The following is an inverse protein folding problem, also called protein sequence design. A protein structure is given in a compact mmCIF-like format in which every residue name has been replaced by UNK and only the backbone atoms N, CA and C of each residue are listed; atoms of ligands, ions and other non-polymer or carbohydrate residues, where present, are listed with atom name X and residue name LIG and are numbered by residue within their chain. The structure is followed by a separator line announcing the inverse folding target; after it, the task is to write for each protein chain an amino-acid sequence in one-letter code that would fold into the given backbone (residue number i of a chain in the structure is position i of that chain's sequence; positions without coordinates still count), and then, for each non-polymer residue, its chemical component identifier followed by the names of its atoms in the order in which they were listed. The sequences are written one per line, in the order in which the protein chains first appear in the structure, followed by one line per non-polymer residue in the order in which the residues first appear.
data_IF_245276697629
#
_entry.id   IF_245276697629
#
_cell.length_a   1.000
_cell.length_b   1.000
_cell.length_c   1.000
_cell.angle_alpha   90.00
_cell.angle_beta   90.00
_cell.angle_gamma   90.00
#
_symmetry.space_group_name_H-M   'P 1'
#
loop_
_entity.id
_entity.type
_entity.pdbx_description
1 polymer ?
#
# COMPACT_ATOMS: atom_id res chain seq x y z
N UNK A 1 -8.29 -3.82 -6.01
CA UNK A 1 -7.57 -2.33 -5.13
C UNK A 1 -6.44 -2.08 -6.00
N UNK A 2 -5.84 -1.01 -5.72
CA UNK A 2 -4.75 -0.27 -6.27
C UNK A 2 -3.94 0.18 -4.98
N UNK A 3 -2.50 -0.51 -5.46
CA UNK A 3 -1.61 -0.65 -3.67
C UNK A 3 -0.14 0.57 -4.47
N UNK A 4 -0.45 1.71 -4.43
CA UNK A 4 0.62 2.83 -4.85
C UNK A 4 1.67 3.35 -3.85
N UNK A 5 2.96 3.05 -4.28
CA UNK A 5 4.23 3.54 -3.72
C UNK A 5 4.32 4.93 -4.36
N UNK A 6 4.65 6.14 -3.89
CA UNK A 6 4.76 7.53 -4.54
C UNK A 6 6.50 7.61 -4.30
N UNK A 7 7.07 7.50 -5.74
CA UNK A 7 8.35 8.20 -6.44
C UNK A 7 8.63 9.65 -5.57
N UNK A 8 9.64 10.38 -5.88
CA UNK A 8 9.93 11.96 -5.35
C UNK A 8 10.51 12.16 -6.52
N UNK A 9 10.78 11.90 -7.96
CA UNK A 9 11.45 12.53 -8.89
C UNK A 9 13.14 11.54 -8.90
N UNK A 10 13.03 11.02 -8.01
CA UNK A 10 14.55 9.59 -7.75
C UNK A 10 14.10 8.57 -8.07
N UNK A 11 13.01 7.63 -7.04
CA UNK A 11 12.53 6.68 -7.10
C UNK A 11 11.08 6.28 -7.64
N UNK A 12 10.77 5.60 -8.33
CA UNK A 12 9.79 5.63 -9.04
C UNK A 12 8.28 5.37 -8.76
N UNK A 13 7.33 5.69 -9.17
CA UNK A 13 5.85 5.34 -8.19
C UNK A 13 5.45 4.50 -9.33
N UNK A 14 5.25 3.16 -8.16
CA UNK A 14 4.26 2.31 -8.24
C UNK A 14 3.10 1.71 -8.41
N UNK A 15 2.23 1.19 -9.31
CA UNK A 15 0.74 0.79 -9.16
C UNK A 15 0.56 -0.74 -9.05
N UNK A 16 -0.46 -1.04 -7.91
CA UNK A 16 -0.09 -2.88 -8.29
C UNK A 16 -1.51 -2.96 -7.94
N UNK A 17 -2.24 -3.30 -8.76
CA UNK A 17 -3.31 -3.91 -9.35
C UNK A 17 -3.84 -5.33 -8.69
N UNK A 18 -4.32 -5.34 -7.53
CA UNK A 18 -4.66 -6.81 -6.59
C UNK A 18 -6.08 -6.89 -6.26
N UNK A 19 -6.14 -8.43 -6.22
CA UNK A 19 -7.66 -8.69 -5.27
C UNK A 19 -7.39 -9.37 -4.05
N UNK A 20 -7.57 -8.42 -3.06
CA UNK A 20 -6.92 -8.96 -1.54
C UNK A 20 -8.41 -9.82 -0.95
N UNK A 21 -8.29 -10.64 0.24
CA UNK A 21 -9.55 -11.24 0.89
C UNK A 21 -8.65 -11.97 2.09
N UNK A 22 -9.70 -11.70 3.04
CA UNK A 22 -9.03 -12.20 4.38
C UNK A 22 -8.91 -11.61 5.62
N UNK A 23 -9.00 -11.80 6.09
CA UNK A 23 -8.78 -10.50 7.67
C UNK A 23 -7.34 -10.79 7.60
N UNK A 24 -7.01 -9.48 8.50
CA UNK A 24 -5.64 -9.18 8.58
C UNK A 24 -4.87 -10.13 9.23
N UNK A 25 -3.53 -10.12 9.13
CA UNK A 25 -2.72 -11.46 10.30
C UNK A 25 -3.11 -12.57 9.18
N UNK A 26 -3.20 -14.20 9.35
CA UNK A 26 -3.43 -15.68 9.09
C UNK A 26 -4.37 -15.66 7.95
N UNK A 27 -5.63 -15.08 8.00
CA UNK A 27 -5.63 -15.49 6.64
C UNK A 27 -5.31 -14.41 5.49
N UNK A 28 -5.23 -13.24 5.53
CA UNK A 28 -4.87 -12.39 4.71
C UNK A 28 -4.07 -12.98 3.34
N UNK A 29 -5.33 -12.73 2.19
CA UNK A 29 -4.39 -13.50 0.93
C UNK A 29 -4.59 -12.32 -0.11
N UNK A 30 -3.21 -12.45 -0.94
CA UNK A 30 -2.99 -11.45 -1.76
C UNK A 30 -3.10 -11.66 -3.36
N UNK A 31 -3.70 -11.55 -4.29
CA UNK A 31 -3.46 -12.26 -6.11
C UNK A 31 -3.06 -11.10 -6.71
N UNK A 32 -2.13 -10.52 -6.91
CA UNK A 32 -1.44 -9.75 -7.89
C UNK A 32 -2.26 -10.47 -9.56
N UNK A 33 -2.56 -9.00 -10.21
CA UNK A 33 -3.19 -9.24 -11.49
C UNK A 33 -1.60 -8.36 -12.42
N UNK A 34 -1.38 -6.70 -12.17
CA UNK A 34 -0.53 -6.01 -12.97
C UNK A 34 0.32 -5.34 -11.95
N UNK A 35 1.11 -5.16 -12.40
CA UNK A 35 2.37 -4.37 -11.56
C UNK A 35 2.64 -3.29 -12.95
N UNK A 36 2.04 -1.61 -12.66
CA UNK A 36 2.88 -0.67 -13.27
C UNK A 36 3.49 -0.13 -12.50
N UNK A 37 4.60 0.26 -13.48
CA UNK A 37 5.83 1.22 -13.01
C UNK A 37 6.26 2.13 -13.92
N UNK A 38 6.16 3.28 -12.92
CA UNK A 38 5.75 5.17 -13.93
C UNK A 38 7.53 5.22 -13.78
N UNK A 39 7.80 6.15 -14.76
CA UNK A 39 9.04 7.00 -15.07
C UNK A 39 9.71 7.33 -13.62
N UNK A 40 10.96 7.41 -13.53
CA UNK A 40 11.34 8.13 -12.41
C UNK A 40 11.35 9.88 -12.16
N UNK A 41 11.26 10.16 -13.41
CA UNK A 41 10.99 11.45 -13.23
C UNK A 41 9.48 11.74 -13.14
N UNK A 42 8.03 11.01 -13.32
CA UNK A 42 7.20 11.59 -12.80
C UNK A 42 6.73 12.25 -11.46
N UNK A 43 6.04 13.59 -11.35
CA UNK A 43 6.24 13.84 -10.16
C UNK A 43 4.51 13.38 -9.37
N UNK A 44 4.88 13.87 -8.39
CA UNK A 44 3.35 13.14 -7.41
C UNK A 44 2.17 13.41 -7.59
N UNK A 45 2.06 14.79 -8.14
CA UNK A 45 0.17 15.25 -8.88
C UNK A 45 0.24 14.50 -9.88
N UNK A 46 1.27 14.31 -11.51
CA UNK A 46 1.22 13.46 -12.38
C UNK A 46 0.77 12.37 -11.87
N UNK A 47 1.29 11.27 -11.17
CA UNK A 47 1.26 10.37 -10.56
C UNK A 47 -0.52 10.35 -10.18
N UNK A 48 -1.23 11.41 -9.31
CA UNK A 48 -2.03 11.68 -8.64
C UNK A 48 -3.43 11.17 -9.76
N UNK A 49 -3.16 11.98 -11.02
CA UNK A 49 -4.24 11.97 -12.33
C UNK A 49 -3.79 10.59 -12.84
N UNK A 50 -2.36 9.98 -13.51
CA UNK A 50 -2.40 8.71 -13.74
C UNK A 50 -3.13 7.29 -12.97
N UNK A 51 -3.14 7.82 -11.67
CA UNK A 51 -3.99 6.63 -10.75
C UNK A 51 -5.90 7.07 -11.18
N UNK A 52 -6.04 8.44 -11.35
CA UNK A 52 -7.31 8.24 -11.47
C UNK A 52 -7.52 7.93 -13.13
N UNK A 53 -6.96 8.17 -13.64
CA UNK A 53 -7.25 7.86 -15.17
C UNK A 53 -7.32 5.96 -15.21
N UNK A 54 -5.90 5.80 -14.79
CA UNK A 54 -6.03 4.01 -14.67
C UNK A 54 -6.63 3.09 -14.25
N UNK A 55 -6.97 3.41 -12.96
CA UNK A 55 -7.98 2.79 -12.06
C UNK A 55 -9.67 3.25 -11.61
N UNK A 56 -9.81 3.35 -13.03
CA UNK A 56 -11.37 3.45 -13.32
C UNK A 56 -12.99 2.41 -12.61
N UNK A 57 -13.08 2.96 -11.77
CA UNK A 57 -13.97 2.21 -11.47
C UNK A 57 -15.22 1.40 -12.49
N UNK A 58 -15.36 1.76 -13.91
CA UNK A 58 -16.03 1.08 -14.53
C UNK A 58 -15.41 0.10 -14.87
N UNK A 59 -14.03 -0.15 -14.94
CA UNK A 59 -12.94 -0.97 -15.66
C UNK A 59 -12.41 -1.94 -14.32
N UNK A 60 -12.52 -1.15 -12.93
CA UNK A 60 -12.38 -2.03 -11.91
C UNK A 60 -13.51 -2.15 -10.75
N UNK A 61 -14.48 -2.18 -11.12
CA UNK A 61 -15.69 -2.05 -9.84
C UNK A 61 -14.92 -2.52 -8.60
N UNK A 62 -15.18 -1.43 -7.61
CA UNK A 62 -14.93 -2.15 -6.05
C UNK A 62 -13.71 -1.44 -5.81
N UNK A 63 -12.47 -0.98 -6.92
CA UNK A 63 -11.18 -0.47 -7.42
C UNK A 63 -11.76 0.47 -5.36
N UNK A 64 -10.70 0.25 -4.37
CA UNK A 64 -10.30 1.28 -2.96
C UNK A 64 -8.68 1.46 -3.50
N UNK A 65 -8.39 2.39 -3.39
CA UNK A 65 -6.84 3.00 -3.43
C UNK A 65 -6.28 3.05 -2.37
N UNK A 66 -5.48 2.69 -2.32
CA UNK A 66 -4.44 2.55 -1.09
C UNK A 66 -3.20 3.58 -1.58
N UNK A 67 -2.68 4.55 -0.79
CA UNK A 67 -1.52 5.23 -1.25
C UNK A 67 -0.17 5.65 -0.21
N UNK A 68 1.12 5.72 -0.19
CA UNK A 68 2.11 5.66 0.94
C UNK A 68 1.97 7.12 0.79
N UNK A 69 1.15 7.65 2.01
CA UNK A 69 1.05 9.29 1.67
C UNK A 69 2.03 10.26 2.86
N UNK A 70 2.79 9.33 3.36
CA UNK A 70 4.19 10.14 3.79
C UNK A 70 4.98 10.52 3.01
N UNK A 71 5.16 11.96 3.49
CA UNK A 71 5.80 13.36 2.72
C UNK A 71 5.29 13.20 1.23
N UNK A 72 6.11 12.92 0.19
CA UNK A 72 5.30 13.67 -0.84
C UNK A 72 4.32 12.90 -1.24
N UNK A 73 3.70 11.84 -0.94
CA UNK A 73 2.51 10.95 -1.20
C UNK A 73 1.07 11.56 -0.95
N UNK A 74 1.27 12.69 0.09
CA UNK A 74 0.55 13.44 0.74
C UNK A 74 -0.29 14.03 -0.52
N UNK A 75 0.67 14.81 -1.85
CA UNK A 75 -0.06 15.68 -3.09
C UNK A 75 -0.76 14.41 -3.79
N UNK A 76 0.03 13.61 -4.39
CA UNK A 76 -1.09 12.50 -5.18
C UNK A 76 -2.38 12.49 -3.98
N UNK A 77 -2.17 11.82 -2.89
CA UNK A 77 -3.69 11.68 -2.08
C UNK A 77 -4.54 12.96 -2.52
N UNK A 78 -4.22 14.18 -2.51
CA UNK A 78 -4.64 15.38 -2.47
C UNK A 78 -5.12 15.33 -3.46
N UNK A 79 -4.69 15.12 -4.55
CA UNK A 79 -5.39 15.32 -6.04
C UNK A 79 -6.03 14.22 -6.49
N UNK A 80 -6.14 13.00 -5.71
CA UNK A 80 -7.05 11.97 -5.95
C UNK A 80 -8.52 11.98 -5.40
N UNK A 81 -8.26 12.69 -3.97
CA UNK A 81 -9.74 13.29 -3.28
C UNK A 81 -10.10 14.42 -3.66
N UNK A 82 -9.33 15.75 -4.27
CA UNK A 82 -10.24 16.54 -5.17
C UNK A 82 -10.94 15.89 -6.28
N UNK A 83 -10.32 14.77 -7.31
CA UNK A 83 -11.17 13.89 -7.81
C UNK A 83 -12.48 13.02 -7.32
N UNK A 84 -13.23 13.57 -5.80
CA UNK A 84 -14.03 12.73 -6.09
C UNK A 84 -13.27 10.93 -5.53
N UNK A 85 -12.26 10.76 -5.34
CA UNK A 85 -11.52 9.69 -4.89
C UNK A 85 -11.57 9.25 -3.76
N UNK A 86 -11.96 8.22 -2.86
CA UNK A 86 -11.42 7.35 -1.89
C UNK A 86 -10.54 6.85 -1.60
N UNK A 87 -9.86 7.46 -0.73
CA UNK A 87 -8.03 6.93 -0.24
C UNK A 87 -7.48 6.69 0.83
N UNK A 88 -7.28 5.01 1.05
CA UNK A 88 -6.74 4.96 2.14
C UNK A 88 -5.58 5.04 2.28
N UNK A 89 -4.53 6.14 2.96
CA UNK A 89 -3.72 6.65 3.71
C UNK A 89 -2.99 6.15 4.03
N UNK A 90 -1.73 4.89 3.44
CA UNK A 90 -0.71 4.41 4.92
C UNK A 90 0.18 5.44 5.32
N UNK A 91 0.33 5.25 6.50
CA UNK A 91 1.49 6.19 6.93
C UNK A 91 2.46 5.22 7.77
N UNK A 92 3.32 4.93 7.10
CA UNK A 92 4.68 3.77 7.14
C UNK A 92 5.34 3.56 8.98
N UNK A 93 5.53 4.83 8.87
CA UNK A 93 6.06 5.11 10.02
C UNK A 93 5.62 5.47 11.55
N UNK A 94 4.16 5.19 11.34
CA UNK A 94 3.20 5.14 12.88
C UNK A 94 3.52 3.70 12.77
N UNK A 95 3.25 4.00 14.47
CA UNK A 95 2.81 2.50 15.25
C UNK A 95 1.46 1.62 14.45
N UNK A 96 1.48 0.44 15.18
CA UNK A 96 0.77 -0.44 15.10
C UNK A 96 -0.52 0.03 16.09
N UNK A 97 -2.05 0.21 15.50
CA UNK A 97 -3.47 0.41 16.04
C UNK A 97 -3.43 -0.74 17.67
N UNK A 98 -3.46 -1.73 17.49
CA UNK A 98 -3.57 -2.85 19.01
C UNK A 98 -2.41 -2.81 19.66
N UNK A 99 -2.34 -2.64 21.02
CA UNK A 99 -1.64 -2.90 21.90
C UNK A 99 -0.98 -4.19 21.63
N UNK A 100 -1.46 -5.14 21.18
CA UNK A 100 -0.61 -6.87 20.62
C UNK A 100 0.59 -6.33 19.69
N UNK A 101 0.19 -5.68 18.61
CA UNK A 101 0.67 -5.76 17.71
C UNK A 101 2.35 -4.78 17.76
N UNK A 102 1.89 -3.59 18.85
CA UNK A 102 2.60 -2.56 18.94
C UNK A 102 4.01 -3.02 20.04
N UNK A 103 3.84 -4.12 20.54
CA UNK A 103 4.45 -4.59 21.25
C UNK A 103 5.25 -5.80 20.86
N UNK A 104 5.01 -5.80 19.56
CA UNK A 104 5.83 -6.79 18.31
C UNK A 104 6.24 -6.54 17.18
N UNK A 105 5.90 -5.36 16.65
CA UNK A 105 6.26 -4.60 15.65
C UNK A 105 6.54 -3.11 15.91
N UNK A 106 7.87 -2.66 15.45
CA UNK A 106 8.04 -1.02 15.90
C UNK A 106 7.16 -0.26 15.64
N UNK A 107 6.45 -0.33 13.68
CA UNK A 107 5.78 0.68 12.92
C UNK A 107 5.08 -0.44 12.35
N UNK A 108 4.25 -0.08 11.30
CA UNK A 108 2.89 -0.22 10.38
C UNK A 108 4.22 -1.38 9.19
N UNK A 109 5.44 -0.26 8.69
CA UNK A 109 6.42 -1.17 7.81
C UNK A 109 6.60 -2.39 8.28
N UNK A 110 6.83 -2.62 9.70
CA UNK A 110 8.03 -3.72 10.41
C UNK A 110 6.58 -5.09 10.12
N UNK A 111 5.12 -4.76 10.70
CA UNK A 111 4.06 -5.35 10.50
C UNK A 111 3.70 -6.13 8.86
N UNK A 112 4.20 -5.31 8.21
CA UNK A 112 3.46 -5.53 7.11
C UNK A 112 4.54 -6.17 6.32
N UNK A 113 5.69 -6.18 6.63
CA UNK A 113 6.63 -6.89 6.06
C UNK A 113 6.60 -8.26 6.32
N UNK A 114 6.81 -8.49 7.80
CA UNK A 114 6.86 -9.41 8.38
C UNK A 114 5.26 -10.84 7.85
N UNK A 115 4.31 -9.94 8.19
CA UNK A 115 2.92 -10.20 7.38
C UNK A 115 2.75 -11.30 6.03
N UNK A 116 3.60 -10.56 5.46
CA UNK A 116 3.94 -10.35 3.64
C UNK A 116 4.81 -11.57 3.62
N UNK A 117 5.98 -11.82 4.56
CA UNK A 117 6.55 -12.89 4.11
C UNK A 117 5.62 -13.80 4.96
N UNK A 118 5.22 -14.06 5.73
CA UNK A 118 4.34 -15.40 6.40
C UNK A 118 2.97 -15.59 5.01
N UNK A 119 2.78 -14.43 4.85
CA UNK A 119 1.35 -15.21 3.56
C UNK A 119 2.08 -15.63 2.02
N UNK A 120 3.23 -15.28 2.20
CA UNK A 120 3.98 -15.73 0.77
C UNK A 120 4.66 -17.54 1.43
N UNK A 121 5.49 -17.94 2.61
CA UNK A 121 5.25 -18.83 3.02
C UNK A 121 4.25 -19.83 3.05
N UNK A 122 3.30 -19.23 3.68
CA UNK A 122 1.62 -20.40 3.64
C UNK A 122 0.99 -19.83 2.20
N UNK A 123 1.39 -19.84 1.00
CA UNK A 123 0.73 -19.33 0.17
C UNK A 123 -0.42 -18.73 0.14
N UNK A 124 -0.60 -18.39 0.58
CA UNK A 124 -1.68 -16.63 0.38
C UNK A 124 -1.21 -15.69 -0.39
N UNK A 125 -0.21 -15.60 -0.96
CA UNK A 125 0.61 -14.03 -1.52
C UNK A 125 1.71 -14.81 -2.38
N UNK A 126 1.64 -14.23 -3.43
CA UNK A 126 2.62 -14.80 -4.87
C UNK A 126 3.00 -13.33 -5.36
N UNK A 127 4.01 -13.04 -5.54
CA UNK A 127 4.54 -12.35 -6.18
C UNK A 127 4.42 -12.23 -7.38
N UNK A 128 4.75 -11.04 -8.68
CA UNK A 128 4.92 -11.36 -10.26
C UNK A 128 5.67 -11.99 -10.41
N UNK A 129 6.31 -12.04 -11.21
CA UNK A 129 7.12 -13.04 -11.81
C UNK A 129 8.48 -12.04 -12.02
N UNK A 130 8.75 -10.91 -11.70
CA UNK A 130 9.12 -10.09 -12.11
C UNK A 130 10.47 -10.81 -11.31
N UNK A 131 11.73 -10.62 -11.36
CA UNK A 131 12.85 -10.60 -10.52
C UNK A 131 13.06 -9.03 -9.80
N UNK A 132 12.99 -8.28 -10.43
CA UNK A 132 12.96 -6.72 -9.55
C UNK A 132 12.14 -7.25 -7.94
N UNK A 133 11.20 -7.69 -8.41
CA UNK A 133 10.11 -7.84 -7.28
C UNK A 133 10.45 -8.53 -6.24
N UNK A 134 11.02 -9.99 -6.70
CA UNK A 134 11.93 -11.10 -6.10
C UNK A 134 13.23 -10.61 -5.05
N UNK A 135 13.86 -9.70 -6.30
CA UNK A 135 15.10 -9.24 -5.43
C UNK A 135 14.97 -7.97 -4.36
N UNK A 136 14.33 -6.91 -4.26
CA UNK A 136 13.56 -6.47 -3.75
C UNK A 136 13.16 -7.47 -2.12
N UNK A 137 12.18 -8.09 -2.68
CA UNK A 137 11.68 -8.60 -1.72
C UNK A 137 12.85 -9.59 -0.81
N UNK A 138 13.99 -10.06 -1.03
CA UNK A 138 14.89 -10.92 -0.74
C UNK A 138 15.67 -10.50 0.08
N UNK A 139 16.05 -8.66 -0.24
CA UNK A 139 16.89 -8.09 0.01
C UNK A 139 16.47 -7.21 1.22
N UNK A 140 14.97 -7.29 1.92
CA UNK A 140 14.81 -5.91 2.90
C UNK A 140 15.42 -6.27 4.11
N UNK A 141 16.36 -5.78 5.13
CA UNK A 141 17.04 -5.90 6.27
C UNK A 141 15.63 -6.13 7.80
N UNK A 142 15.99 -6.95 8.27
CA UNK A 142 14.89 -7.63 8.76
C UNK A 142 15.85 -7.40 10.22
N UNK A 143 15.32 -7.04 11.28
CA UNK A 143 15.99 -7.70 12.27
C UNK A 143 15.03 -7.12 14.04
N UNK A 144 15.42 -7.66 14.85
CA UNK A 144 14.09 -7.48 16.35
C UNK A 144 15.87 -6.22 16.81
N UNK A 145 14.82 -5.59 17.40
CA UNK A 145 15.49 -4.32 18.95
C UNK A 145 15.25 -5.35 20.28
N UNK A 146 15.91 -4.16 20.99
CA UNK A 146 16.55 -4.48 22.56
C UNK A 146 14.95 -5.02 22.89
N UNK A 147 13.78 -4.44 22.48
CA UNK A 147 12.51 -5.09 23.52
C UNK A 147 11.63 -6.39 23.12
N UNK A 148 12.60 -6.42 21.96
CA UNK A 148 12.06 -8.26 20.59
C UNK A 148 10.92 -7.71 19.95
N UNK A 149 11.29 -6.26 19.28
CA UNK A 149 10.35 -5.89 18.46
C UNK A 149 11.06 -6.33 17.08
N UNK A 150 9.86 -6.31 16.08
CA UNK A 150 10.73 -6.52 14.25
C UNK A 150 10.75 -5.12 13.65
N UNK A 151 12.13 -4.95 13.61
CA UNK A 151 12.08 -3.43 12.82
C UNK A 151 12.57 -4.10 11.32
N UNK A 152 12.21 -2.84 10.60
CA UNK A 152 12.72 -3.11 8.73
C UNK A 152 13.38 -1.84 8.63
N UNK A 153 15.07 -1.90 8.31
CA UNK A 153 15.33 -0.96 8.39
C UNK A 153 14.63 0.14 7.53
N UNK A 154 15.42 2.01 7.94
CA UNK A 154 14.94 3.04 7.26
C UNK A 154 15.46 2.73 5.94
N UNK A 155 14.21 3.23 4.64
CA UNK A 155 14.73 3.30 3.05
C UNK A 155 16.12 3.76 3.13
N UNK A 156 16.11 5.19 3.54
CA UNK A 156 17.55 5.91 3.43
C UNK A 156 18.64 5.30 4.25
N UNK A 157 18.13 4.83 5.49
CA UNK A 157 20.24 4.12 5.82
C UNK A 157 20.37 2.52 4.74
N UNK A 158 19.00 1.82 4.24
CA UNK A 158 19.11 0.76 3.41
C UNK A 158 20.24 1.16 1.98
N UNK A 159 20.51 2.59 1.58
CA UNK A 159 20.48 3.19 0.76
C UNK A 159 21.85 3.17 1.34
N UNK A 160 22.16 3.74 2.32
CA UNK A 160 23.69 4.66 2.66
C UNK A 160 24.60 3.65 2.93
N UNK A 161 24.10 2.62 3.70
CA UNK A 161 24.71 1.48 4.69
C UNK A 161 25.03 0.31 3.41
N UNK A 162 23.80 -0.07 3.07
CA UNK A 162 23.96 -1.69 2.22
C UNK A 162 23.57 -0.87 0.76
N UNK A 163 23.79 0.05 0.22
CA UNK A 163 23.54 0.32 -1.51
C UNK A 163 22.14 -0.29 -2.07
N UNK A 164 21.70 -0.52 -0.87
CA UNK A 164 20.23 -1.03 -1.53
C UNK A 164 19.17 0.21 -1.58
N UNK A 165 18.55 0.17 -3.16
CA UNK A 165 17.71 1.00 -3.54
C UNK A 165 16.12 0.65 -3.13
N UNK A 166 15.08 1.99 -2.92
CA UNK A 166 13.90 1.87 -2.53
C UNK A 166 13.30 0.58 -2.80
N UNK A 167 12.68 -0.62 -2.46
CA UNK A 167 12.19 -1.49 -2.15
C UNK A 167 10.79 -1.41 -3.24
N UNK A 168 10.19 -0.44 -3.93
CA UNK A 168 8.83 -0.09 -4.11
C UNK A 168 7.90 -0.69 -4.81
N UNK A 169 8.74 -1.90 -5.20
CA UNK A 169 7.19 -2.87 -6.21
C UNK A 169 7.41 -3.43 -4.87
N UNK A 170 7.76 -4.01 -4.24
CA UNK A 170 7.57 -4.75 -2.79
C UNK A 170 6.57 -4.11 -1.60
N UNK A 171 7.61 -2.28 -1.15
CA UNK A 171 6.29 -2.11 -0.99
C UNK A 171 4.99 -2.01 -0.84
N UNK A 172 4.71 -1.77 -2.55
CA UNK A 172 3.35 -1.69 -2.31
C UNK A 172 2.24 -3.57 -1.95
N UNK A 173 3.61 -4.80 -1.97
CA UNK A 173 2.54 -5.80 -1.38
C UNK A 173 2.46 -5.59 -0.12
N UNK A 174 2.99 -5.02 0.44
CA UNK A 174 3.20 -5.12 1.87
C UNK A 174 2.39 -3.96 2.16
N UNK A 175 1.88 -3.18 1.77
CA UNK A 175 0.40 -2.24 1.83
C UNK A 175 -0.40 -2.88 1.56
N UNK A 176 -0.69 -4.40 0.64
CA UNK A 176 -1.93 -5.11 1.06
C UNK A 176 -2.13 -6.39 2.12
N UNK A 177 -1.24 -6.34 3.44
CA UNK A 177 -1.05 -6.71 4.50
C UNK A 177 -1.68 -5.85 5.73
N UNK A 178 -1.68 -4.16 5.10
CA UNK A 178 -2.28 -3.19 6.26
C UNK A 178 -3.68 -2.59 5.88
N UNK A 179 -3.81 -2.74 4.51
CA UNK A 179 -5.16 -1.84 3.87
C UNK A 179 -6.38 -2.77 4.33
N UNK A 180 -7.44 -1.97 4.75
CA UNK A 180 -8.57 -2.49 4.65
C UNK A 180 -9.40 -2.34 2.89
N UNK A 181 -10.27 -3.53 3.21
CA UNK A 181 -10.75 -3.81 1.70
C UNK A 181 -12.56 -3.78 1.87
N UNK A 182 -13.19 -3.58 0.77
CA UNK A 182 -14.18 -3.72 0.31
C UNK A 182 -14.44 -5.23 -0.23
N UNK A 183 -15.31 -6.28 0.23
CA UNK A 183 -15.50 -7.00 -0.58
C UNK A 183 -16.54 -7.33 -2.15
N UNK A 184 -15.95 -7.81 -3.15
CA UNK A 184 -16.75 -7.58 -4.44
C UNK A 184 -18.61 -7.92 -4.32
N UNK A 185 -18.70 -8.73 -3.36
CA UNK A 185 -20.15 -9.30 -2.69
C UNK A 185 -20.73 -8.07 -2.06
N UNK A 186 -20.04 -7.03 -1.56
CA UNK A 186 -21.03 -5.96 -0.70
C UNK A 186 -21.03 -5.28 -2.06
N UNK A 187 -21.99 -4.36 -2.43
CA UNK A 187 -22.42 -3.70 -3.19
C UNK A 187 -21.30 -1.86 -2.26
N UNK A 188 -21.13 -1.21 -3.37
CA UNK A 188 -19.93 -0.39 -2.81
C UNK A 188 -21.10 0.66 -2.45
N UNK A 189 -20.62 1.09 -1.13
CA UNK A 189 -21.63 2.23 -0.12
C UNK A 189 -21.85 3.41 -1.35
N UNK A 190 -22.79 3.25 -2.25
CA UNK A 190 -23.24 4.30 -2.79
C UNK A 190 -24.15 5.25 -1.08
N UNK A 191 -23.13 5.97 -0.32
CA UNK A 191 -24.14 7.17 0.02
C UNK A 191 -24.62 8.60 -0.63
N UNK A 192 -25.97 7.69 -1.09
CA UNK A 192 -26.51 8.88 -1.06
C UNK A 192 -27.12 9.32 0.54
N UNK A 193 -26.80 10.96 0.92
CA UNK A 193 -27.41 11.25 1.36
C UNK A 193 -26.81 12.48 2.17
N UNK A 194 -27.24 13.49 1.80
CA UNK A 194 -27.23 14.82 2.31
C UNK A 194 -27.88 15.96 1.31
N UNK A 195 -28.77 15.60 0.64
CA UNK A 195 -29.85 16.43 -0.11
C UNK A 195 -31.45 16.46 0.33
N UNK A 196 -32.02 15.67 1.16
CA UNK A 196 -33.31 15.46 1.52
C UNK A 196 -33.68 16.21 3.00
N UNK A 197 -32.73 16.42 3.72
CA UNK A 197 -33.36 17.33 5.11
C UNK A 197 -33.23 18.74 5.31
N UNK A 198 -32.72 19.48 3.80
CA UNK A 198 -33.05 20.59 3.37
C UNK A 198 -34.50 21.20 3.23
N UNK A 199 -35.21 20.60 3.00
CA UNK A 199 -36.91 21.07 2.45
C UNK A 199 -37.66 20.42 3.29
N UNK A 200 -37.20 20.06 4.86
CA UNK A 200 -38.47 19.89 5.46
C UNK A 200 -38.62 20.51 6.78
N UNK A 201 -37.43 22.04 7.10
CA UNK A 201 -37.40 22.58 8.32
C UNK A 201 -37.72 24.11 7.98
#
# INVERSE_FOLDING_TARGET
MALCDVGNGRDKSIINLCKISGARGDTRRLVNYNIIEMDGACDPVEFGEFIHLTCDPVLYPNISLVVDSDEVGSDTTSILERSGREVQRIRWGKPMFSHYDRSRYLNQRAYANVAAQRAIRSGRMRPDNSSKSAEQAAKIPVRIDENGRWVIMKKALMRAKLNIRSPDRWDTYCFGMLCDFVPAAEPAKVRAELTLNAMSG
#
